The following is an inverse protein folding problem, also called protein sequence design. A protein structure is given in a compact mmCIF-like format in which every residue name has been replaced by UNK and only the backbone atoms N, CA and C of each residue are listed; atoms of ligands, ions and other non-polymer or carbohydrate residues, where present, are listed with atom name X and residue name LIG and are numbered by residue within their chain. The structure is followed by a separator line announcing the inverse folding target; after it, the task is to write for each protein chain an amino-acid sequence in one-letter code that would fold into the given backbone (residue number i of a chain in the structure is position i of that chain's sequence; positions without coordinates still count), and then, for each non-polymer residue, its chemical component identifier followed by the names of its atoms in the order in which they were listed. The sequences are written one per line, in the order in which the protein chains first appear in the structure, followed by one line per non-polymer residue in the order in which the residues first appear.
data_IF_047400446993
#
_entry.id   IF_047400446993
#
_cell.length_a   1.000
_cell.length_b   1.000
_cell.length_c   1.000
_cell.angle_alpha   90.00
_cell.angle_beta   90.00
_cell.angle_gamma   90.00
#
_symmetry.space_group_name_H-M   'P 1'
#
loop_
_entity.id
_entity.type
_entity.pdbx_description
1 polymer ?
#
# COMPACT_ATOMS: atom_id res chain seq x y z
N UNK A 1 -21.43 10.01 19.30
CA UNK A 1 -20.18 9.92 20.35
C UNK A 1 -19.47 8.84 20.11
N UNK A 2 -18.26 8.83 19.66
CA UNK A 2 -16.66 8.53 18.98
C UNK A 2 -16.18 7.56 20.52
N UNK A 3 -15.58 6.26 20.44
CA UNK A 3 -15.14 5.93 21.12
C UNK A 3 -13.97 6.56 21.80
N UNK A 4 -13.90 6.84 22.94
CA UNK A 4 -12.58 6.51 23.95
C UNK A 4 -11.74 5.89 23.75
N UNK A 5 -10.44 5.77 23.16
CA UNK A 5 -9.58 4.44 23.06
C UNK A 5 -8.61 4.96 24.63
N UNK A 6 -8.32 4.10 25.20
CA UNK A 6 -7.13 3.46 25.97
C UNK A 6 -5.70 3.56 24.95
N UNK A 7 -4.80 4.21 25.65
CA UNK A 7 -3.04 4.11 25.05
C UNK A 7 -3.15 2.63 24.78
N UNK A 8 -3.38 1.67 25.61
CA UNK A 8 -3.52 0.05 25.54
C UNK A 8 -4.01 0.10 23.99
N UNK A 9 -5.25 -0.01 23.91
CA UNK A 9 -6.57 -0.26 23.05
C UNK A 9 -5.90 0.42 21.65
N UNK A 10 -5.37 1.32 21.60
CA UNK A 10 -4.47 1.97 20.32
C UNK A 10 -3.52 1.15 19.78
N UNK A 11 -2.57 0.70 20.93
CA UNK A 11 -1.47 0.06 20.56
C UNK A 11 -1.88 -0.77 19.91
N UNK A 12 -2.71 -1.99 20.97
CA UNK A 12 -3.06 -3.12 20.33
C UNK A 12 -4.22 -3.17 18.71
N UNK A 13 -4.87 -2.24 18.89
CA UNK A 13 -5.47 -1.80 17.19
C UNK A 13 -4.01 -1.71 16.32
N UNK A 14 -3.26 -0.86 16.36
CA UNK A 14 -2.08 -0.32 15.96
C UNK A 14 -1.09 -1.77 15.32
N UNK A 15 -1.08 -2.69 16.23
CA UNK A 15 -0.12 -4.03 16.31
C UNK A 15 -0.80 -4.92 15.58
N UNK A 16 -1.47 -5.30 15.63
CA UNK A 16 -2.52 -5.99 14.56
C UNK A 16 -2.59 -5.62 13.06
N UNK A 17 -2.79 -4.15 13.23
CA UNK A 17 -2.92 -3.88 11.56
C UNK A 17 -1.83 -4.16 11.08
N UNK A 18 -0.62 -3.86 11.48
CA UNK A 18 1.00 -3.91 11.58
C UNK A 18 1.69 -5.36 10.61
N UNK A 19 0.56 -6.26 11.39
CA UNK A 19 0.62 -7.05 10.86
C UNK A 19 0.10 -7.38 9.88
N UNK A 20 -1.00 -6.92 9.28
CA UNK A 20 -2.23 -7.35 8.34
C UNK A 20 -1.34 -6.31 6.98
N UNK A 21 -0.66 -5.47 7.27
CA UNK A 21 0.53 -4.78 6.40
C UNK A 21 2.00 -5.40 6.22
N UNK A 22 2.33 -6.63 7.18
CA UNK A 22 3.55 -6.57 6.67
C UNK A 22 4.15 -7.29 5.61
N UNK A 23 2.88 -8.30 5.09
CA UNK A 23 3.63 -9.17 3.60
C UNK A 23 3.59 -8.00 2.50
N UNK A 24 2.26 -7.31 2.22
CA UNK A 24 2.04 -6.29 1.69
C UNK A 24 3.41 -5.32 1.68
N UNK A 25 3.93 -4.70 2.50
CA UNK A 25 5.40 -3.80 2.83
C UNK A 25 6.27 -4.47 2.58
N UNK A 26 6.35 -5.85 2.47
CA UNK A 26 7.42 -6.59 1.96
C UNK A 26 7.60 -7.47 0.59
N UNK A 27 6.05 -7.19 -0.26
CA UNK A 27 5.85 -7.73 -1.23
C UNK A 27 6.40 -7.90 -2.58
N UNK A 28 7.89 -6.62 -2.56
CA UNK A 28 8.69 -6.44 -3.79
C UNK A 28 9.94 -7.80 -3.22
N UNK A 29 10.24 -7.59 -1.90
CA UNK A 29 11.51 -8.64 -1.82
C UNK A 29 10.38 -10.60 -2.10
N UNK A 30 9.13 -10.77 -1.47
CA UNK A 30 8.32 -11.27 -2.07
C UNK A 30 8.68 -12.29 -3.59
N UNK A 31 8.51 -11.34 -4.08
CA UNK A 31 8.29 -11.04 -5.58
C UNK A 31 9.98 -11.61 -6.22
N UNK A 32 10.89 -11.02 -5.77
CA UNK A 32 12.24 -11.60 -5.52
C UNK A 32 12.68 -12.58 -5.00
N UNK A 33 12.34 -13.07 -3.91
CA UNK A 33 12.12 -14.54 -3.10
C UNK A 33 11.53 -15.27 -4.32
N UNK A 34 10.57 -15.06 -4.69
CA UNK A 34 9.38 -16.29 -5.63
C UNK A 34 10.66 -16.93 -6.53
N UNK A 35 11.33 -15.63 -7.39
CA UNK A 35 12.17 -15.69 -8.64
C UNK A 35 12.84 -16.37 -8.40
N UNK A 36 13.75 -16.45 -7.34
CA UNK A 36 15.25 -16.86 -6.92
C UNK A 36 14.68 -18.30 -6.08
N UNK A 37 13.67 -19.00 -5.72
CA UNK A 37 13.48 -20.15 -4.67
C UNK A 37 12.84 -21.01 -6.01
N UNK A 38 11.85 -20.55 -6.92
CA UNK A 38 11.26 -21.16 -7.53
C UNK A 38 12.22 -21.58 -9.43
N UNK A 39 12.94 -20.33 -9.52
CA UNK A 39 13.48 -19.86 -10.89
C UNK A 39 12.21 -19.56 -11.75
N UNK A 40 11.34 -18.78 -10.69
CA UNK A 40 10.54 -18.50 -11.71
C UNK A 40 10.12 -17.30 -12.84
N UNK A 41 10.01 -17.01 -13.89
CA UNK A 41 9.62 -15.69 -14.73
C UNK A 41 9.05 -14.65 -13.91
N UNK A 42 9.34 -13.04 -14.17
CA UNK A 42 8.75 -12.16 -13.35
C UNK A 42 7.48 -11.99 -13.64
N UNK A 43 6.86 -12.65 -14.89
CA UNK A 43 5.38 -12.58 -15.00
C UNK A 43 4.38 -13.65 -14.02
N UNK A 44 4.90 -14.72 -13.71
CA UNK A 44 4.84 -16.11 -12.94
C UNK A 44 5.28 -15.44 -11.52
N UNK A 45 6.48 -14.41 -11.10
CA UNK A 45 6.03 -14.06 -9.17
C UNK A 45 5.32 -12.89 -9.31
N UNK A 46 5.01 -12.14 -10.14
CA UNK A 46 3.94 -10.95 -10.15
C UNK A 46 2.56 -11.34 -10.03
N UNK A 47 2.47 -12.85 -10.68
CA UNK A 47 1.31 -13.23 -10.78
C UNK A 47 0.71 -13.69 -9.16
N UNK A 48 1.33 -13.96 -8.55
CA UNK A 48 1.19 -14.13 -7.37
C UNK A 48 1.16 -13.57 -6.39
N UNK A 49 2.11 -12.16 -6.54
CA UNK A 49 1.77 -11.27 -5.53
C UNK A 49 0.35 -10.19 -6.28
N UNK A 50 0.24 -10.21 -7.55
CA UNK A 50 -1.18 -9.79 -8.01
C UNK A 50 -2.65 -10.56 -7.55
N UNK A 51 -2.27 -11.76 -7.45
CA UNK A 51 -3.60 -12.90 -6.48
C UNK A 51 -3.65 -12.22 -4.99
N UNK A 52 -2.45 -12.06 -4.23
CA UNK A 52 -2.10 -11.45 -3.22
C UNK A 52 -3.22 -10.34 -3.02
N UNK A 53 -2.74 -9.45 -3.70
CA UNK A 53 -2.80 -7.95 -3.38
C UNK A 53 -4.69 -7.69 -3.81
N UNK A 54 -4.88 -8.41 -4.88
CA UNK A 54 -6.50 -8.95 -5.40
C UNK A 54 -7.28 -9.62 -4.27
N UNK A 55 -6.80 -10.64 -3.62
CA UNK A 55 -7.24 -10.73 -2.55
C UNK A 55 -7.81 -10.08 -1.23
N UNK A 56 -6.38 -9.44 -1.25
CA UNK A 56 -6.24 -8.30 -0.11
C UNK A 56 -7.54 -7.46 -0.32
N UNK A 57 -7.78 -6.62 -1.47
CA UNK A 57 -8.68 -5.96 -1.89
C UNK A 57 -10.35 -6.52 -2.06
N UNK A 58 -10.30 -7.45 -2.48
CA UNK A 58 -11.58 -8.58 -2.11
C UNK A 58 -11.83 -8.53 -0.77
N UNK A 59 -11.18 -8.93 -0.10
CA UNK A 59 -11.27 -8.98 1.35
C UNK A 59 -11.69 -7.53 2.53
N UNK A 60 -11.20 -6.64 1.90
CA UNK A 60 -11.26 -5.08 2.42
C UNK A 60 -12.60 -4.78 1.90
N UNK A 61 -13.02 -4.88 0.59
CA UNK A 61 -14.45 -4.61 0.15
C UNK A 61 -15.33 -5.74 0.47
N UNK A 62 -15.40 -6.82 0.90
CA UNK A 62 -16.08 -7.47 1.45
C UNK A 62 -16.56 -7.15 2.77
N UNK A 63 -15.70 -7.37 3.36
CA UNK A 63 -15.82 -7.18 4.93
C UNK A 63 -15.79 -5.55 5.64
N UNK A 64 -16.06 -4.59 4.64
CA UNK A 64 -16.39 -3.48 4.80
C UNK A 64 -17.71 -3.14 4.94
N UNK A 65 -18.45 -4.08 4.08
CA UNK A 65 -20.10 -4.41 4.12
C UNK A 65 -20.44 -4.94 4.99
N UNK A 66 -19.67 -6.00 5.46
CA UNK A 66 -20.41 -6.52 7.03
C UNK A 66 -19.76 -6.36 7.93
N UNK A 67 -18.83 -4.75 8.45
CA UNK A 67 -18.37 -4.51 9.36
C UNK A 67 -19.89 -4.00 10.21
N UNK A 68 -19.80 -4.45 11.94
CA UNK A 68 -20.81 -3.93 12.54
C UNK A 68 -21.31 -5.57 12.65
N UNK A 69 -21.94 -6.74 11.52
CA UNK A 69 -22.67 -7.94 11.73
C UNK A 69 -22.10 -8.67 12.35
N UNK A 70 -20.83 -8.59 11.98
CA UNK A 70 -19.73 -10.12 13.22
C UNK A 70 -18.94 -9.21 14.43
N UNK A 71 -18.72 -10.03 15.51
CA UNK A 71 -17.86 -9.60 16.50
C UNK A 71 -16.85 -9.19 16.04
N UNK A 72 -16.28 -7.88 16.54
CA UNK A 72 -14.66 -8.04 16.10
C UNK A 72 -13.91 -8.50 16.16
N UNK A 73 -13.79 -9.02 17.66
CA UNK A 73 -12.22 -10.08 18.29
C UNK A 73 -12.85 -11.38 17.29
N UNK A 74 -13.68 -11.79 17.12
CA UNK A 74 -13.80 -12.89 16.22
C UNK A 74 -13.33 -12.86 14.61
N UNK A 75 -13.64 -11.57 13.93
CA UNK A 75 -12.62 -11.16 12.60
C UNK A 75 -11.16 -11.52 13.16
N UNK A 76 -10.96 -10.82 14.23
CA UNK A 76 -9.16 -10.84 14.26
C UNK A 76 -8.64 -12.02 14.96
N UNK A 77 -9.18 -12.44 15.75
CA UNK A 77 -8.73 -14.28 16.06
C UNK A 77 -8.84 -14.90 14.77
N UNK A 78 -10.02 -15.44 13.66
CA UNK A 78 -10.23 -15.88 12.90
C UNK A 78 -9.09 -15.70 11.49
N UNK A 79 -9.16 -14.21 11.45
CA UNK A 79 -7.98 -13.65 10.36
C UNK A 79 -6.77 -13.53 11.44
N UNK A 80 -6.37 -13.35 11.72
CA UNK A 80 -4.90 -13.69 12.10
C UNK A 80 -4.62 -14.55 12.02
N UNK A 81 -5.43 -16.08 13.08
CA UNK A 81 -4.99 -17.68 12.43
C UNK A 81 -4.93 -18.05 11.31
N UNK A 82 -5.42 -17.94 10.45
CA UNK A 82 -5.39 -17.74 8.86
C UNK A 82 -4.49 -17.41 8.52
N UNK A 83 -4.19 -15.85 8.81
CA UNK A 83 -2.42 -15.61 8.19
C UNK A 83 -1.37 -16.51 8.67
N UNK A 84 -1.44 -16.21 10.01
CA UNK A 84 -0.73 -17.64 10.37
C UNK A 84 -0.34 -19.09 9.98
N UNK A 85 -1.00 -19.15 9.82
CA UNK A 85 -1.34 -20.72 9.07
C UNK A 85 -1.26 -20.46 7.45
N UNK A 86 -1.80 -20.12 6.77
CA UNK A 86 -1.28 -19.55 5.63
C UNK A 86 0.38 -18.72 5.21
N UNK A 87 1.04 -18.37 6.09
CA UNK A 87 2.30 -18.54 6.36
C UNK A 87 2.92 -19.54 6.50
N UNK A 88 3.03 -20.40 7.37
CA UNK A 88 3.04 -21.33 7.77
C UNK A 88 2.84 -22.75 6.90
N UNK A 89 1.74 -23.06 6.24
CA UNK A 89 1.69 -23.53 4.89
C UNK A 89 2.45 -23.11 3.93
N UNK A 90 2.70 -21.73 3.42
CA UNK A 90 3.39 -21.07 2.31
C UNK A 90 5.15 -21.72 2.45
N UNK A 91 5.48 -22.05 3.35
CA UNK A 91 6.57 -22.89 3.22
C UNK A 91 6.88 -24.18 3.09
N UNK A 92 5.60 -24.77 2.41
CA UNK A 92 5.14 -26.06 2.01
C UNK A 92 5.24 -26.06 0.75
N UNK A 93 4.73 -24.71 0.05
CA UNK A 93 4.88 -24.75 -1.79
C UNK A 93 6.00 -25.10 -1.89
N UNK A 94 5.90 -25.70 -3.16
CA UNK A 94 6.79 -26.82 -3.88
C UNK A 94 6.74 -25.84 -5.52
N UNK A 95 5.88 -25.06 -5.67
CA UNK A 95 6.04 -24.62 -6.36
C UNK A 95 5.11 -23.36 -6.83
N UNK A 96 5.38 -22.15 -7.72
CA UNK A 96 4.51 -21.23 -7.72
C UNK A 96 2.83 -21.38 -8.25
N UNK A 97 2.84 -22.20 -8.33
CA UNK A 97 1.42 -22.57 -8.58
C UNK A 97 0.90 -22.93 -7.08
N UNK A 98 1.19 -23.72 -6.22
CA UNK A 98 0.54 -24.19 -5.15
C UNK A 98 1.02 -22.73 -3.83
N UNK A 99 1.97 -22.10 -4.57
CA UNK A 99 2.41 -21.09 -3.63
C UNK A 99 1.15 -20.03 -3.87
N UNK A 100 0.45 -19.41 -5.27
CA UNK A 100 -0.09 -18.98 -5.13
C UNK A 100 -1.81 -19.46 -5.10
N UNK A 101 -2.16 -20.32 -5.34
CA UNK A 101 -3.23 -20.86 -4.35
C UNK A 101 -3.57 -20.74 -3.00
N UNK A 102 -2.12 -20.38 -2.22
CA UNK A 102 -1.88 -20.42 -0.65
C UNK A 102 -1.94 -19.07 0.03
N UNK A 103 -1.43 -18.25 -1.19
CA UNK A 103 -1.80 -16.92 -0.96
C UNK A 103 -3.06 -16.51 -1.43
N UNK A 104 -4.23 -16.86 -1.54
CA UNK A 104 -5.41 -16.27 -1.72
C UNK A 104 -6.04 -16.11 -0.53
N UNK A 105 -6.42 -17.33 0.01
CA UNK A 105 -7.15 -17.37 1.49
C UNK A 105 -6.36 -16.30 2.58
N UNK A 106 -4.96 -16.45 2.49
CA UNK A 106 -4.12 -15.27 3.07
C UNK A 106 -4.38 -14.03 2.82
N UNK A 107 -4.71 -13.40 1.76
CA UNK A 107 -4.97 -12.36 0.73
C UNK A 107 -6.53 -11.71 1.46
N UNK A 108 -7.10 -12.39 1.80
CA UNK A 108 -8.78 -12.37 1.64
C UNK A 108 -8.59 -12.11 3.47
N UNK A 109 -7.89 -13.00 4.16
CA UNK A 109 -7.88 -12.51 5.57
C UNK A 109 -6.92 -11.52 6.31
N UNK A 110 -6.33 -11.37 5.63
CA UNK A 110 -5.34 -9.58 5.96
C UNK A 110 -6.14 -8.73 5.21
N UNK A 111 -7.54 -8.84 4.24
CA UNK A 111 -8.20 -7.70 4.29
C UNK A 111 -9.43 -7.53 4.82
N UNK A 112 -9.63 -8.59 5.56
CA UNK A 112 -10.90 -8.44 6.33
C UNK A 112 -10.52 -8.02 7.63
N UNK A 113 -9.20 -8.16 8.36
CA UNK A 113 -8.41 -8.07 9.24
C UNK A 113 -8.48 -6.42 9.06
N UNK A 114 -7.66 -5.82 7.92
CA UNK A 114 -7.37 -4.66 7.70
C UNK A 114 -9.15 -3.35 7.73
N UNK A 115 -9.40 -4.20 6.86
CA UNK A 115 -11.02 -3.42 6.59
C UNK A 115 -11.59 -3.33 8.11
N UNK A 116 -11.62 -4.26 8.92
CA UNK A 116 -12.05 -4.21 10.33
C UNK A 116 -11.32 -3.25 11.35
N UNK A 117 -10.02 -3.16 11.31
CA UNK A 117 -9.33 -2.08 12.26
C UNK A 117 -9.25 -0.95 11.50
N UNK A 118 -9.51 -0.93 10.04
CA UNK A 118 -9.86 0.72 9.75
C UNK A 118 -11.14 1.42 9.84
N UNK A 119 -12.52 0.35 10.05
CA UNK A 119 -13.63 0.62 10.72
C UNK A 119 -13.68 0.99 11.81
N UNK A 120 -13.09 0.29 12.92
CA UNK A 120 -13.02 0.53 14.44
C UNK A 120 -12.04 1.47 14.52
N UNK A 121 -11.18 2.03 13.97
CA UNK A 121 -10.32 3.39 14.10
C UNK A 121 -11.45 4.42 13.67
N UNK A 122 -12.12 4.65 12.78
CA UNK A 122 -13.06 5.56 12.25
C UNK A 122 -14.16 5.95 13.49
N UNK A 123 -14.31 4.74 13.98
CA UNK A 123 -15.52 4.92 15.24
C UNK A 123 -14.52 5.78 16.60
N UNK A 124 -13.33 6.12 16.74
CA UNK A 124 -12.53 6.51 17.50
C UNK A 124 -13.40 8.48 17.82
N UNK A 125 -13.40 8.66 18.98
CA UNK A 125 -13.17 10.27 19.54
C UNK A 125 -12.91 11.28 18.96
N UNK A 126 -11.42 10.64 18.40
CA UNK A 126 -10.51 11.58 17.49
C UNK A 126 -9.88 10.89 16.28
N UNK A 127 -10.53 10.80 15.41
CA UNK A 127 -10.69 9.46 14.27
C UNK A 127 -8.90 10.31 13.78
N UNK A 128 -8.58 11.81 13.36
CA UNK A 128 -7.67 12.31 12.62
C UNK A 128 -6.35 11.65 13.33
N UNK A 129 -6.25 11.32 14.75
CA UNK A 129 -5.22 11.17 15.37
C UNK A 129 -5.13 10.28 15.86
N UNK A 130 -5.78 9.16 15.99
CA UNK A 130 -5.79 7.54 15.58
C UNK A 130 -5.33 7.14 14.39
N UNK A 131 -5.58 7.77 12.82
CA UNK A 131 -5.33 7.22 11.62
C UNK A 131 -3.88 8.23 11.63
N UNK A 132 -3.40 9.28 12.29
CA UNK A 132 -1.94 9.51 12.48
C UNK A 132 -1.35 8.48 13.38
N UNK A 133 -1.57 8.03 14.12
CA UNK A 133 -0.48 7.40 14.95
C UNK A 133 -0.85 6.00 14.08
N UNK A 134 -1.59 5.37 13.48
CA UNK A 134 -1.53 4.29 12.42
C UNK A 134 -0.72 4.60 11.62
N UNK A 135 -0.91 5.65 10.56
CA UNK A 135 -0.35 5.57 9.64
C UNK A 135 1.47 5.90 9.75
N UNK A 136 1.66 6.80 10.92
CA UNK A 136 2.97 6.52 11.71
C UNK A 136 3.78 5.08 11.48
N UNK A 137 3.00 4.81 12.22
CA UNK A 137 3.86 3.28 12.61
C UNK A 137 3.84 2.23 11.31
N UNK A 138 2.77 2.23 10.76
CA UNK A 138 2.66 1.53 9.46
C UNK A 138 4.28 2.10 8.83
N UNK A 139 4.42 3.23 8.67
CA UNK A 139 5.58 3.74 8.01
C UNK A 139 7.19 3.31 8.94
N UNK A 140 7.01 3.31 10.07
CA UNK A 140 8.20 2.33 11.00
C UNK A 140 7.74 1.02 10.76
N UNK A 141 7.15 0.55 10.62
CA UNK A 141 7.43 -1.26 10.19
C UNK A 141 7.52 -1.12 8.98
N UNK A 142 7.31 -0.43 8.16
CA UNK A 142 8.04 -0.40 6.74
C UNK A 142 9.53 -0.21 7.06
N UNK A 143 9.94 0.66 7.15
CA UNK A 143 11.55 0.85 7.99
C UNK A 143 11.89 -0.43 8.51
N UNK A 144 11.11 -0.85 9.07
CA UNK A 144 11.24 -2.61 9.98
C UNK A 144 11.82 -3.80 9.24
N UNK A 145 10.87 -3.91 8.01
CA UNK A 145 10.80 -4.51 6.89
C UNK A 145 11.86 -4.09 6.16
N UNK A 146 11.75 -3.38 5.50
CA UNK A 146 12.95 -2.86 5.10
C UNK A 146 14.37 -3.28 5.20
N UNK A 147 14.67 -3.37 6.71
CA UNK A 147 15.74 -3.69 7.21
C UNK A 147 16.04 -5.37 7.31
N UNK A 148 14.64 -5.79 7.80
CA UNK A 148 14.61 -7.59 8.39
C UNK A 148 14.69 -8.20 7.20
N UNK A 149 14.09 -8.09 6.19
CA UNK A 149 13.70 -8.78 4.93
C UNK A 149 14.85 -8.90 4.25
N UNK A 150 15.59 -8.18 4.06
CA UNK A 150 16.99 -8.42 3.25
C UNK A 150 17.83 -9.55 3.84
N UNK A 151 17.67 -9.55 4.84
CA UNK A 151 18.32 -10.61 6.04
C UNK A 151 18.04 -11.61 5.99
N UNK A 152 16.86 -11.84 6.07
CA UNK A 152 15.87 -12.87 6.21
C UNK A 152 15.97 -14.01 5.15
N UNK A 153 15.92 -13.17 4.10
CA UNK A 153 16.46 -14.21 2.64
C UNK A 153 17.43 -15.08 2.66
N UNK A 154 18.43 -14.58 3.12
CA UNK A 154 20.01 -15.78 3.60
C UNK A 154 19.51 -16.29 4.92
N UNK A 155 18.97 -16.59 5.75
CA UNK A 155 18.65 -17.06 7.07
C UNK A 155 18.32 -18.82 6.40
N UNK A 156 17.78 -19.42 5.06
CA UNK A 156 17.88 -20.17 4.50
C UNK A 156 19.07 -21.33 4.70
N UNK A 157 20.45 -20.48 4.33
CA UNK A 157 21.98 -21.42 4.20
C UNK A 157 21.94 -21.72 5.92
N UNK A 158 22.09 -20.78 6.84
CA UNK A 158 22.10 -20.29 8.46
C UNK A 158 21.44 -21.93 9.00
N UNK A 159 20.18 -21.82 8.39
CA UNK A 159 19.10 -22.78 8.78
C UNK A 159 19.38 -24.51 8.44
N UNK A 160 20.07 -24.12 6.78
CA UNK A 160 20.35 -25.74 6.54
C UNK A 160 21.40 -26.40 6.93
N UNK A 161 22.69 -25.60 7.36
CA UNK A 161 23.48 -25.71 8.02
C UNK A 161 23.35 -26.01 9.45
N UNK A 162 22.40 -25.74 10.24
CA UNK A 162 22.11 -26.03 11.19
C UNK A 162 21.53 -27.35 11.59
N UNK A 163 20.01 -27.31 10.69
CA UNK A 163 19.31 -28.62 10.71
C UNK A 163 19.49 -29.95 10.32
N UNK A 164 20.94 -29.73 9.83
CA UNK A 164 21.58 -30.89 9.17
C UNK A 164 20.18 -32.07 8.12
N UNK A 165 20.61 -32.76 7.71
CA UNK A 165 20.59 -33.79 6.58
C UNK A 165 19.00 -34.59 7.26
N UNK A 166 17.79 -33.36 7.73
CA UNK A 166 16.65 -33.84 8.34
C UNK A 166 15.52 -33.84 7.41
N UNK A 167 16.00 -33.91 5.86
CA UNK A 167 15.53 -34.34 4.96
C UNK A 167 14.27 -32.63 4.76
N UNK A 168 14.22 -32.03 5.22
CA UNK A 168 13.78 -30.60 4.67
C UNK A 168 14.73 -29.24 4.52
N UNK A 169 14.75 -28.88 3.50
CA UNK A 169 15.69 -27.96 2.51
C UNK A 169 14.79 -26.47 2.96
N UNK A 170 15.21 -25.62 3.36
CA UNK A 170 14.93 -24.06 3.76
C UNK A 170 15.21 -23.25 2.14
N UNK A 171 14.44 -22.40 1.60
CA UNK A 171 14.82 -21.70 0.83
C UNK A 171 14.28 -20.43 1.13
N UNK A 172 14.75 -19.25 0.06
CA UNK A 172 14.74 -17.86 0.37
C UNK A 172 12.97 -17.42 0.81
N UNK A 173 12.07 -17.81 0.45
CA UNK A 173 11.17 -17.28 1.28
C UNK A 173 10.69 -17.85 2.67
N UNK A 174 11.32 -18.62 2.99
CA UNK A 174 10.88 -19.21 4.36
C UNK A 174 11.78 -17.99 5.00
N UNK A 175 12.27 -17.74 4.80
CA UNK A 175 13.24 -16.80 5.81
C UNK A 175 11.70 -15.37 5.92
N UNK A 176 11.43 -15.56 4.72
CA UNK A 176 10.00 -14.10 5.03
C UNK A 176 9.19 -14.50 5.67
N UNK A 177 8.55 -15.73 5.36
CA UNK A 177 7.33 -16.01 5.99
C UNK A 177 8.00 -16.82 7.62
N UNK A 178 8.99 -16.79 8.24
CA UNK A 178 9.14 -17.04 9.36
C UNK A 178 9.42 -15.60 10.00
N UNK A 179 9.96 -14.49 9.80
CA UNK A 179 9.47 -13.08 9.98
C UNK A 179 8.09 -12.72 9.96
N UNK A 180 7.26 -12.87 9.03
CA UNK A 180 5.79 -12.85 9.41
C UNK A 180 4.89 -13.69 10.21
N UNK A 181 5.16 -14.76 10.46
CA UNK A 181 5.00 -15.32 11.61
C UNK A 181 5.41 -15.06 12.83
N UNK A 182 6.08 -14.39 13.21
CA UNK A 182 6.91 -14.01 13.88
C UNK A 182 5.88 -12.67 14.73
N UNK A 183 5.63 -12.04 13.64
CA UNK A 183 4.52 -10.49 13.71
C UNK A 183 3.49 -11.40 13.77
N UNK A 184 2.82 -12.03 13.22
CA UNK A 184 1.94 -12.95 13.66
C UNK A 184 1.60 -12.73 15.05
N UNK A 185 2.66 -13.76 15.40
CA UNK A 185 2.21 -14.77 16.84
C UNK A 185 2.31 -13.40 18.12
N UNK A 186 3.33 -12.39 17.89
CA UNK A 186 3.13 -10.98 18.46
C UNK A 186 1.92 -10.12 18.15
N UNK A 187 1.25 -10.12 17.06
CA UNK A 187 -0.11 -9.27 17.12
C UNK A 187 -0.94 -10.28 17.53
N UNK A 188 -1.14 -11.65 17.69
CA UNK A 188 -2.10 -12.50 17.81
C UNK A 188 -2.35 -12.37 19.88
N UNK A 189 -1.33 -11.88 19.89
CA UNK A 189 -0.96 -11.46 21.96
C UNK A 189 -1.89 -10.37 21.90
N UNK A 190 -1.97 -9.12 20.90
CA UNK A 190 -2.66 -7.90 21.39
C UNK A 190 -3.77 -8.40 20.81
N UNK A 191 -4.66 -9.14 19.99
CA UNK A 191 -5.69 -9.30 19.72
C UNK A 191 -6.78 -9.11 21.08
N UNK A 192 -6.58 -9.55 22.51
CA UNK A 192 -7.40 -9.20 23.50
C UNK A 192 -7.63 -8.20 23.97
N UNK A 193 -6.34 -6.96 23.23
CA UNK A 193 -6.50 -5.78 23.84
C UNK A 193 -7.47 -4.45 22.76
N UNK A 194 -7.60 -4.73 21.65
CA UNK A 194 -8.42 -4.80 20.42
C UNK A 194 -9.69 -3.97 20.92
N UNK A 195 -10.40 -3.17 20.74
CA UNK A 195 -11.85 -2.69 21.63
C UNK A 195 -12.74 -3.12 20.39
N UNK A 196 -13.60 -3.79 21.24
CA UNK A 196 -14.69 -4.90 20.76
C UNK A 196 -15.76 -3.29 20.38
N UNK A 197 -16.28 -3.48 19.31
CA UNK A 197 -17.04 -2.28 18.42
C UNK A 197 -18.40 -3.57 17.85
N UNK A 198 -19.48 -3.29 18.41
CA UNK A 198 -20.99 -3.36 18.32
C UNK A 198 -21.33 -2.13 17.45
N UNK A 199 -22.25 -2.77 16.68
CA UNK A 199 -23.05 -1.88 15.31
C UNK A 199 -24.44 -1.76 16.32
N UNK A 200 -24.85 -0.61 16.76
CA UNK A 200 -26.30 -0.06 17.40
C UNK A 200 -26.85 0.28 16.80
N UNK A 201 -27.05 -0.77 14.99
CA UNK A 201 -27.78 -0.44 13.95
C UNK A 201 -28.08 1.11 13.06
N UNK A 202 -27.55 1.97 13.90
CA UNK A 202 -27.50 3.57 13.65
C UNK A 202 -26.68 3.12 11.91
N UNK A 203 -27.33 3.01 10.70
CA UNK A 203 -26.84 3.33 9.68
C UNK A 203 -26.72 5.06 9.93
N UNK A 204 -26.03 5.72 9.70
CA UNK A 204 -25.37 6.72 8.82
C UNK A 204 -25.96 7.10 7.60
N UNK A 205 -27.26 7.71 7.92
CA UNK A 205 -27.63 8.68 6.49
C UNK A 205 -26.58 9.38 5.56
N UNK A 206 -25.87 8.96 5.07
CA UNK A 206 -25.47 9.43 4.28
C UNK A 206 -26.38 9.83 2.99
N UNK A 207 -26.07 11.31 3.56
CA UNK A 207 -27.07 12.24 1.71
C UNK A 207 -27.12 11.43 0.64
N UNK A 208 -27.82 11.07 0.20
CA UNK A 208 -27.48 10.10 -1.47
C UNK A 208 -27.38 11.39 -2.56
N UNK A 209 -26.72 11.94 -2.34
CA UNK A 209 -26.07 13.03 -3.21
C UNK A 209 -24.29 12.16 -4.13
N UNK A 210 -25.11 11.64 -5.58
CA UNK A 210 -24.16 10.94 -6.26
C UNK A 210 -23.15 12.02 -6.93
N UNK A 211 -21.60 11.46 -6.23
CA UNK A 211 -20.51 12.17 -6.29
C UNK A 211 -20.70 12.01 -8.21
N UNK A 212 -20.43 13.61 -8.69
CA UNK A 212 -20.00 13.98 -10.60
C UNK A 212 -19.22 13.27 -10.77
N UNK A 213 -19.66 12.97 -12.35
CA UNK A 213 -18.73 11.82 -12.86
C UNK A 213 -17.08 12.55 -12.94
N UNK A 214 -16.72 13.58 -12.98
CA UNK A 214 -15.45 14.34 -12.33
C UNK A 214 -14.66 13.53 -11.37
N UNK A 215 -15.46 13.54 -10.43
CA UNK A 215 -15.08 12.82 -9.19
C UNK A 215 -14.71 11.39 -9.67
N UNK A 216 -15.21 10.66 -10.54
CA UNK A 216 -15.60 9.37 -10.94
C UNK A 216 -14.19 9.17 -11.50
N UNK A 217 -13.71 9.66 -12.39
CA UNK A 217 -12.56 9.71 -13.40
C UNK A 217 -11.43 10.28 -12.81
N UNK A 218 -11.41 11.35 -11.77
CA UNK A 218 -10.25 11.51 -10.85
C UNK A 218 -9.77 9.94 -9.98
N UNK A 219 -10.83 9.43 -9.47
CA UNK A 219 -10.28 8.14 -9.40
C UNK A 219 -10.20 6.99 -9.71
N UNK A 220 -10.57 6.90 -10.73
CA UNK A 220 -9.97 6.10 -12.46
C UNK A 220 -8.48 6.08 -12.45
N UNK A 221 -8.19 7.66 -12.99
CA UNK A 221 -7.36 8.44 -12.99
C UNK A 221 -5.79 8.13 -12.08
N UNK A 222 -6.33 7.97 -10.83
CA UNK A 222 -5.93 7.77 -9.41
C UNK A 222 -5.30 6.32 -9.58
N UNK A 223 -6.49 5.06 -9.68
CA UNK A 223 -5.67 3.56 -10.04
C UNK A 223 -4.97 3.04 -10.73
N UNK A 224 -5.36 3.86 -12.14
CA UNK A 224 -4.52 3.87 -13.28
C UNK A 224 -2.92 4.47 -13.15
N UNK A 225 -2.52 5.86 -12.45
CA UNK A 225 -1.47 6.25 -11.75
C UNK A 225 -0.79 4.83 -10.89
N UNK A 226 -1.47 4.31 -9.95
CA UNK A 226 -0.89 3.98 -8.93
C UNK A 226 -0.26 2.34 -9.89
N UNK A 227 -1.98 1.42 -10.54
CA UNK A 227 -1.34 0.77 -11.85
C UNK A 227 0.08 1.11 -12.41
N UNK A 228 0.31 2.13 -13.17
CA UNK A 228 1.85 2.01 -13.70
C UNK A 228 3.05 2.30 -12.48
N UNK A 229 2.73 2.79 -11.51
CA UNK A 229 3.80 2.94 -10.60
C UNK A 229 3.99 1.38 -9.95
N UNK A 230 2.78 0.61 -9.60
CA UNK A 230 2.66 -0.70 -9.17
C UNK A 230 3.48 -1.74 -10.09
N UNK A 231 3.25 -1.37 -10.93
CA UNK A 231 3.75 -2.49 -12.10
C UNK A 231 5.66 -2.34 -12.22
N UNK A 232 6.22 -1.16 -11.66
CA UNK A 232 8.16 -0.82 -11.85
C UNK A 232 8.25 -1.67 -9.91
N UNK A 233 7.16 -0.85 -9.63
CA UNK A 233 7.68 -0.78 -7.98
C UNK A 233 7.56 -2.32 -7.14
N UNK A 234 7.39 -2.97 -7.69
CA UNK A 234 7.52 -4.29 -7.43
C UNK A 234 8.74 -4.90 -7.43
N UNK A 235 9.03 -4.45 -8.45
CA UNK A 235 10.81 -5.07 -9.25
C UNK A 235 11.89 -3.99 -8.78
N UNK A 236 11.93 -3.35 -7.74
CA UNK A 236 12.53 -2.39 -7.51
C UNK A 236 14.07 -3.28 -6.52
N UNK A 237 13.43 -4.69 -6.01
CA UNK A 237 14.47 -5.12 -5.18
C UNK A 237 15.38 -6.00 -6.67
N UNK A 238 14.31 -6.52 -7.59
CA UNK A 238 15.39 -6.87 -8.44
C UNK A 238 16.16 -5.93 -9.69
N UNK A 239 15.22 -4.94 -9.67
CA UNK A 239 16.34 -3.27 -10.39
C UNK A 239 17.69 -3.30 -9.72
N UNK A 240 17.63 -3.45 -8.25
CA UNK A 240 18.65 -2.95 -7.17
C UNK A 240 19.80 -4.30 -7.31
N UNK A 241 19.06 -5.69 -7.86
CA UNK A 241 20.35 -6.65 -7.84
C UNK A 241 20.64 -6.87 -9.35
N UNK A 242 20.52 -6.27 -10.32
CA UNK A 242 20.83 -5.95 -11.73
C UNK A 242 22.03 -5.17 -11.75
N UNK A 243 21.59 -3.87 -10.37
CA UNK A 243 22.62 -2.74 -10.57
C UNK A 243 23.87 -3.80 -9.36
N UNK A 244 24.00 -4.72 -8.67
CA UNK A 244 25.03 -5.98 -8.23
C UNK A 244 24.86 -5.48 -7.00
N UNK A 245 23.69 -4.78 -6.49
CA UNK A 245 23.55 -3.98 -4.72
C UNK A 245 22.99 -5.59 -3.99
N UNK A 246 23.76 -5.79 -2.79
CA UNK A 246 23.37 -6.53 -1.78
C UNK A 246 21.99 -6.69 -1.54
N UNK A 247 21.46 -7.25 -0.95
CA UNK A 247 19.83 -6.95 -0.31
C UNK A 247 19.16 -6.34 0.78
N UNK A 248 20.77 -6.35 1.72
CA UNK A 248 20.91 -5.15 2.70
C UNK A 248 21.10 -3.75 2.00
N UNK A 249 22.15 -3.70 1.10
CA UNK A 249 21.79 -2.38 0.31
C UNK A 249 20.43 -1.85 0.06
N UNK A 250 19.38 -2.39 -0.52
CA UNK A 250 18.32 -2.39 -0.94
C UNK A 250 17.90 -1.81 0.30
N UNK A 251 17.73 -2.90 1.08
CA UNK A 251 16.86 -2.35 2.00
C UNK A 251 16.97 -0.99 2.60
N UNK A 252 18.24 -0.48 3.13
CA UNK A 252 18.64 1.03 3.34
C UNK A 252 18.08 2.00 2.33
N UNK A 253 18.11 1.96 0.85
CA UNK A 253 17.68 2.49 -0.07
C UNK A 253 16.00 2.31 0.19
N UNK A 254 15.38 1.19 0.75
CA UNK A 254 13.99 1.27 0.77
C UNK A 254 13.41 2.28 2.33
N UNK A 255 14.32 1.76 3.36
CA UNK A 255 14.13 2.47 4.87
C UNK A 255 14.29 4.38 4.12
N UNK A 256 14.98 4.90 3.24
CA UNK A 256 15.59 6.14 3.27
C UNK A 256 13.94 6.49 2.32
N UNK A 257 13.52 5.72 1.25
CA UNK A 257 12.59 5.61 0.51
C UNK A 257 10.86 5.67 2.34
N UNK A 258 11.30 5.15 3.14
CA UNK A 258 9.83 5.34 4.14
C UNK A 258 10.34 6.61 4.62
N UNK A 259 11.39 7.03 5.15
CA UNK A 259 11.64 8.45 6.08
C UNK A 259 10.68 9.76 4.81
N UNK A 260 11.41 9.47 3.49
CA UNK A 260 10.94 10.55 2.45
C UNK A 260 9.28 10.46 2.70
N UNK A 261 8.53 9.27 2.33
CA UNK A 261 7.10 8.53 2.26
C UNK A 261 6.36 9.06 3.36
N UNK A 262 6.94 9.39 5.10
CA UNK A 262 6.43 9.75 6.08
C UNK A 262 6.53 11.27 6.03
N UNK A 263 7.50 12.22 5.62
CA UNK A 263 7.93 13.93 5.21
C UNK A 263 6.83 14.05 3.82
N UNK A 264 6.73 13.28 3.23
CA UNK A 264 6.52 14.00 1.65
C UNK A 264 5.20 14.54 1.98
N UNK A 265 4.22 13.60 2.22
CA UNK A 265 2.58 14.09 2.36
C UNK A 265 2.29 15.34 3.31
N UNK A 266 3.22 15.22 4.32
CA UNK A 266 3.07 16.57 5.23
C UNK A 266 3.37 17.80 4.51
N UNK A 267 4.53 17.52 4.03
CA UNK A 267 4.99 19.00 3.20
C UNK A 267 3.95 19.03 1.99
N UNK A 268 3.46 18.16 1.08
CA UNK A 268 2.72 18.34 0.59
C UNK A 268 1.59 18.53 0.80
N UNK A 269 0.86 18.40 1.72
CA UNK A 269 -0.68 18.74 2.68
C UNK A 269 -0.41 20.59 3.22
N UNK A 270 0.81 20.81 3.31
CA UNK A 270 1.03 22.10 3.72
C UNK A 270 0.88 23.02 2.59
N UNK A 271 2.31 22.57 1.43
CA UNK A 271 2.17 23.48 0.44
C UNK A 271 0.35 23.47 -0.56
N UNK A 272 -0.09 21.84 -0.57
CA UNK A 272 -1.45 22.28 -1.26
C UNK A 272 -2.60 23.11 -0.50
N UNK A 273 -2.45 23.44 0.62
CA UNK A 273 -3.10 23.94 1.34
C UNK A 273 -3.21 25.29 1.18
N UNK A 274 -1.93 25.66 0.61
CA UNK A 274 -1.55 27.46 0.36
C UNK A 274 -1.46 27.88 -1.03
N UNK A 275 -0.99 26.66 -1.72
CA UNK A 275 -1.10 27.10 -3.10
C UNK A 275 -2.70 26.30 -4.29
N UNK A 276 -2.51 26.81 -5.41
CA UNK A 276 -3.42 26.01 -6.18
C UNK A 276 -2.77 24.88 -6.83
N UNK A 277 -3.66 23.70 -6.84
CA UNK A 277 -3.68 22.34 -6.61
C UNK A 277 -2.52 21.88 -7.69
N UNK A 278 -3.16 22.30 -8.73
CA UNK A 278 -2.32 22.02 -9.73
C UNK A 278 -1.16 21.94 -9.97
N UNK A 279 -0.30 23.02 -9.21
CA UNK A 279 0.92 23.25 -9.80
C UNK A 279 1.97 22.14 -8.95
N UNK A 280 1.87 21.73 -7.50
CA UNK A 280 1.83 21.13 -6.57
C UNK A 280 2.04 19.37 -7.38
N UNK A 281 1.02 19.55 -7.94
CA UNK A 281 0.51 18.05 -8.82
C UNK A 281 1.45 17.81 -9.64
N UNK A 282 1.45 19.09 -10.64
CA UNK A 282 2.60 18.76 -12.07
C UNK A 282 3.95 18.93 -11.30
N UNK A 283 4.63 19.31 -10.35
CA UNK A 283 6.04 18.98 -9.22
C UNK A 283 5.80 17.56 -9.48
N UNK A 284 5.35 17.13 -8.45
CA UNK A 284 5.25 15.63 -8.04
C UNK A 284 4.91 14.68 -8.44
N UNK A 285 3.99 14.58 -9.98
CA UNK A 285 4.29 13.77 -11.16
C UNK A 285 5.58 13.69 -12.26
N UNK A 286 5.98 14.97 -12.19
CA UNK A 286 7.11 15.30 -12.98
C UNK A 286 8.13 14.66 -11.96
N UNK A 287 8.32 14.94 -10.99
CA UNK A 287 9.70 14.52 -10.44
C UNK A 287 9.09 12.53 -10.13
N UNK A 288 8.00 11.97 -10.30
CA UNK A 288 7.61 11.03 -10.24
C UNK A 288 8.07 10.36 -11.41
N UNK A 289 8.02 10.48 -12.63
CA UNK A 289 8.05 10.02 -13.95
C UNK A 289 9.56 10.27 -14.31
N UNK A 290 10.35 11.11 -13.44
CA UNK A 290 11.74 11.33 -13.77
C UNK A 290 12.42 10.04 -12.71
N UNK A 291 11.49 9.84 -11.61
CA UNK A 291 12.44 8.33 -10.61
C UNK A 291 11.94 7.27 -11.41
N UNK A 292 10.85 7.44 -11.95
CA UNK A 292 10.54 5.98 -12.59
C UNK A 292 11.64 5.86 -13.88
N UNK A 293 11.23 6.89 -14.56
CA UNK A 293 12.37 6.88 -15.83
C UNK A 293 13.94 6.57 -15.23
N UNK A 294 14.69 7.00 -14.34
CA UNK A 294 15.92 7.00 -13.80
C UNK A 294 16.30 5.45 -13.11
N UNK A 295 14.94 5.24 -12.64
CA UNK A 295 15.04 3.47 -12.11
C UNK A 295 15.38 2.31 -12.96
N UNK A 296 14.52 2.45 -13.84
CA UNK A 296 14.79 1.63 -14.95
C UNK A 296 15.15 1.80 -16.21
N UNK A 297 16.26 2.94 -15.97
CA UNK A 297 16.82 2.92 -17.61
C UNK A 297 18.50 3.03 -16.74
N UNK A 298 18.57 3.20 -15.13
CA UNK A 298 20.18 3.21 -14.71
C UNK A 298 20.94 1.93 -14.79
N UNK A 299 22.28 2.13 -15.29
CA UNK A 299 23.25 0.97 -15.61
C UNK A 299 23.89 1.19 -14.58
N UNK A 300 24.02 2.16 -13.30
CA UNK A 300 24.89 2.80 -11.97
C UNK A 300 24.02 2.79 -11.07
N UNK A 301 24.96 2.10 -10.03
CA UNK A 301 24.70 2.72 -8.74
C UNK A 301 23.46 3.93 -7.89
N UNK A 302 24.55 4.98 -8.25
CA UNK A 302 23.94 6.38 -7.62
C UNK A 302 22.47 7.07 -7.88
N UNK A 303 22.60 6.60 -9.48
CA UNK A 303 21.11 7.28 -10.09
C UNK A 303 20.07 6.57 -8.90
N UNK A 304 20.26 5.04 -8.84
CA UNK A 304 19.37 4.22 -8.09
C UNK A 304 18.99 4.85 -6.60
N UNK A 305 20.34 5.01 -6.33
CA UNK A 305 19.99 5.58 -4.64
C UNK A 305 19.03 6.63 -4.34
N UNK A 306 19.38 7.42 -5.17
CA UNK A 306 18.44 8.58 -5.33
C UNK A 306 16.91 8.70 -5.51
N UNK A 307 16.76 8.23 -6.71
CA UNK A 307 15.46 7.55 -7.65
C UNK A 307 14.62 6.89 -6.59
N UNK A 308 15.18 5.81 -6.45
CA UNK A 308 14.18 4.72 -6.05
C UNK A 308 13.69 5.22 -4.76
N UNK A 309 14.13 5.58 -3.50
CA UNK A 309 13.75 6.32 -2.77
C UNK A 309 12.71 7.48 -2.66
N UNK A 310 12.52 8.72 -3.86
CA UNK A 310 12.08 9.02 -4.71
C UNK A 310 10.34 8.56 -5.02
N UNK A 311 11.03 7.85 -5.96
CA UNK A 311 9.88 6.96 -6.51
C UNK A 311 9.21 6.06 -5.56
N UNK A 312 9.53 5.53 -4.63
CA UNK A 312 7.99 4.86 -3.72
C UNK A 312 7.56 5.93 -2.93
N UNK A 313 7.86 7.23 -2.50
CA UNK A 313 7.71 8.24 -1.49
C UNK A 313 6.64 8.93 -2.63
N UNK A 314 6.80 9.47 -3.55
CA UNK A 314 6.48 10.47 -4.71
C UNK A 314 4.54 10.24 -4.22
N UNK A 315 4.43 8.89 -4.58
CA UNK A 315 2.97 8.80 -4.74
C UNK A 315 2.55 9.05 -3.39
N UNK A 316 3.06 8.65 -2.66
CA UNK A 316 2.35 9.20 -0.92
C UNK A 316 1.46 10.83 -0.92
N UNK A 317 2.75 11.19 -1.43
CA UNK A 317 2.84 13.44 -1.43
C UNK A 317 1.30 13.48 -2.69
N UNK A 318 0.53 12.66 -3.25
CA UNK A 318 -0.33 12.74 -4.13
C UNK A 318 -1.65 13.10 -3.63
N UNK A 319 -1.65 12.09 -2.43
CA UNK A 319 -2.62 11.95 -1.85
C UNK A 319 -3.58 12.80 -1.11
N UNK A 320 -2.78 13.21 -0.13
CA UNK A 320 -3.43 15.28 0.66
C UNK A 320 -3.73 15.90 -0.46
N UNK A 321 -3.23 15.97 -1.76
CA UNK A 321 -3.95 17.11 -2.33
C UNK A 321 -4.78 16.66 -3.13
N UNK A 322 -4.95 15.89 -3.62
CA UNK A 322 -5.95 14.67 -4.21
C UNK A 322 -7.05 14.67 -3.55
N UNK A 323 -7.03 14.37 -1.92
CA UNK A 323 -8.13 14.03 -1.53
C UNK A 323 -8.66 15.50 -0.79
N UNK A 324 -7.63 16.82 -0.71
CA UNK A 324 -8.27 18.11 -0.48
C UNK A 324 -9.50 18.44 -1.56
N UNK A 325 -8.85 18.29 -3.03
CA UNK A 325 -9.90 18.55 -4.29
C UNK A 325 -10.68 17.72 -4.03
N UNK A 326 -10.62 16.94 -4.34
CA UNK A 326 -12.05 15.31 -3.79
C UNK A 326 -13.42 15.93 -2.81
N UNK A 327 -12.67 16.22 -1.58
CA UNK A 327 -13.42 17.02 -0.41
C UNK A 327 -14.15 18.27 -0.88
N UNK A 328 -13.40 19.40 -2.24
CA UNK A 328 -14.55 20.24 -2.50
C UNK A 328 -15.94 19.54 -3.43
N UNK A 329 -15.43 18.43 -4.21
CA UNK A 329 -16.61 18.10 -4.79
C UNK A 329 -17.61 17.75 -4.80
N UNK A 330 -17.42 16.33 -3.44
CA UNK A 330 -18.19 15.84 -2.50
C UNK A 330 -18.06 16.11 -0.84
N UNK A 331 -19.20 16.76 -1.06
CA UNK A 331 -19.53 17.23 0.63
C UNK A 331 -19.39 15.65 1.51
N UNK A 332 -20.41 14.79 0.95
CA UNK A 332 -20.49 13.55 1.80
C UNK A 332 -19.36 12.65 2.06
N UNK A 333 -18.21 13.44 1.68
CA UNK A 333 -16.71 12.38 1.65
C UNK A 333 -16.96 11.10 0.80
N UNK A 334 -17.56 10.86 0.25
CA UNK A 334 -17.90 9.08 -0.56
C UNK A 334 -16.57 9.14 -1.52
N UNK A 335 -16.17 10.27 -2.34
CA UNK A 335 -15.44 10.25 -3.39
C UNK A 335 -13.68 9.52 -2.36
N UNK A 336 -13.93 10.25 -1.11
CA UNK A 336 -12.55 10.33 -0.66
C UNK A 336 -12.60 9.11 0.85
N UNK A 337 -13.64 8.56 0.74
CA UNK A 337 -13.68 7.22 1.32
C UNK A 337 -13.04 6.04 -0.06
N UNK A 338 -13.86 6.78 -1.31
CA UNK A 338 -13.62 5.48 -2.03
C UNK A 338 -12.01 5.16 -2.38
N UNK A 339 -11.48 6.36 -2.67
CA UNK A 339 -9.94 6.75 -2.98
C UNK A 339 -9.29 4.82 -3.09
N UNK A 340 -9.51 4.77 -1.35
CA UNK A 340 -8.34 3.58 -1.49
C UNK A 340 -8.96 2.41 -2.22
N UNK A 341 -10.06 2.31 -2.52
CA UNK A 341 -10.44 1.06 -3.38
C UNK A 341 -9.67 0.78 -4.58
N UNK A 342 -9.69 1.96 -5.38
CA UNK A 342 -8.87 2.28 -6.61
C UNK A 342 -7.90 2.13 -6.71
N UNK A 343 -6.79 2.47 -5.38
CA UNK A 343 -5.49 2.68 -5.71
C UNK A 343 -5.07 1.15 -5.06
N UNK A 344 -6.17 0.00 -4.39
CA UNK A 344 -5.72 -1.30 -4.13
C UNK A 344 -6.14 -2.15 -5.31
N UNK A 345 -7.11 -2.02 -6.50
CA UNK A 345 -7.12 -2.23 -7.44
C UNK A 345 -6.38 -2.45 -8.90
N UNK A 346 -6.03 -0.93 -8.44
CA UNK A 346 -5.21 -0.35 -9.37
C UNK A 346 -3.33 -1.56 -8.84
N UNK A 347 -3.42 -1.72 -7.76
CA UNK A 347 -1.82 -2.08 -7.52
C UNK A 347 -2.20 -3.52 -7.21
N UNK A 348 -3.58 -4.17 -7.00
CA UNK A 348 -3.41 -5.38 -7.13
C UNK A 348 -3.27 -5.95 -9.14
N UNK A 349 -3.47 -5.54 -10.01
CA UNK A 349 -3.18 -6.07 -11.02
C UNK A 349 -1.79 -5.46 -11.62
N UNK A 350 -1.00 -4.57 -10.83
CA UNK A 350 0.47 -3.94 -11.27
C UNK A 350 1.17 -4.82 -11.44
N UNK A 351 1.55 -5.84 -10.57
CA UNK A 351 2.51 -6.85 -10.20
C UNK A 351 2.56 -7.49 -11.67
N UNK A 352 1.47 -8.03 -11.64
CA UNK A 352 1.09 -9.12 -12.90
C UNK A 352 2.09 -8.28 -14.29
N UNK A 353 0.72 -7.40 -14.49
CA UNK A 353 1.08 -6.55 -15.89
C UNK A 353 2.93 -6.22 -15.98
N UNK A 354 3.18 -6.17 -14.68
CA UNK A 354 5.15 -5.10 -14.85
C UNK A 354 5.63 -6.40 -15.00
N UNK A 355 5.61 -7.47 -14.25
CA UNK A 355 6.10 -8.72 -14.49
C UNK A 355 6.10 -9.33 -16.41
N UNK A 356 4.69 -9.36 -16.55
CA UNK A 356 4.47 -9.51 -18.49
C UNK A 356 5.57 -8.84 -19.40
N UNK A 357 5.36 -7.22 -18.72
CA UNK A 357 6.23 -6.10 -19.44
C UNK A 357 7.53 -6.49 -19.73
N UNK A 358 8.20 -7.05 -18.42
CA UNK A 358 9.74 -7.27 -17.96
C UNK A 358 9.65 -8.81 -18.89
N UNK A 359 9.50 -9.35 -19.03
CA UNK A 359 9.61 -10.88 -19.28
C UNK A 359 9.72 -10.56 -20.99
N UNK A 360 9.02 -9.45 -21.45
CA UNK A 360 9.24 -9.27 -22.98
C UNK A 360 10.42 -8.48 -23.65
N UNK A 361 11.23 -8.28 -22.14
CA UNK A 361 12.34 -7.75 -22.98
C UNK A 361 13.87 -8.11 -22.07
N UNK A 362 14.98 -7.15 -22.28
CA UNK A 362 15.96 -8.37 -21.92
C UNK A 362 16.28 -7.23 -19.88
N UNK A 363 15.50 -6.08 -20.09
CA UNK A 363 16.02 -5.15 -18.70
C UNK A 363 14.69 -4.81 -18.61
N UNK A 364 14.91 -3.51 -17.17
CA UNK A 364 13.46 -2.64 -16.80
C UNK A 364 13.42 -1.48 -18.01
N UNK A 365 14.00 -1.53 -18.84
CA UNK A 365 13.92 0.19 -19.52
C UNK A 365 12.12 -0.25 -19.80
N UNK A 366 12.00 -0.87 -20.82
CA UNK A 366 10.41 -1.35 -21.67
C UNK A 366 9.42 -1.29 -20.10
N UNK A 367 9.79 -1.64 -18.94
CA UNK A 367 9.21 -1.56 -17.50
C UNK A 367 8.76 0.05 -16.96
N UNK A 368 9.84 0.89 -17.06
CA UNK A 368 10.02 2.38 -16.60
C UNK A 368 9.10 3.17 -17.91
N UNK A 369 9.38 2.84 -19.02
CA UNK A 369 8.16 3.39 -20.56
C UNK A 369 6.31 3.16 -20.12
N UNK A 370 6.54 1.69 -19.87
CA UNK A 370 5.45 1.43 -19.54
C UNK A 370 4.44 1.84 -18.71
N UNK A 371 5.58 1.97 -17.33
CA UNK A 371 5.09 2.68 -15.96
C UNK A 371 4.73 4.42 -16.31
N UNK A 372 5.39 5.36 -16.68
CA UNK A 372 5.48 6.16 -17.05
C UNK A 372 4.57 6.56 -18.12
N UNK A 373 3.79 5.60 -19.14
CA UNK A 373 3.02 6.06 -20.01
C UNK A 373 1.43 5.87 -19.24
N UNK A 374 1.79 5.03 -18.45
CA UNK A 374 0.45 4.58 -17.04
C UNK A 374 -0.02 5.89 -16.18
N UNK A 375 1.33 6.37 -15.74
CA UNK A 375 1.43 7.90 -14.60
C UNK A 375 1.25 8.67 -15.78
N UNK A 376 1.35 8.86 -16.89
CA UNK A 376 0.96 10.05 -17.29
C UNK A 376 0.17 10.46 -18.28
N UNK A 377 -0.69 9.28 -18.29
CA UNK A 377 -1.93 9.46 -18.72
C UNK A 377 -3.12 9.18 -17.67
N UNK A 378 -3.20 8.31 -17.19
CA UNK A 378 -3.55 8.86 -15.34
C UNK A 378 -3.68 10.25 -15.09
N UNK A 379 -2.51 11.03 -15.29
CA UNK A 379 -2.15 12.44 -14.56
C UNK A 379 -3.40 13.32 -15.78
N UNK A 380 -3.05 12.89 -17.24
CA UNK A 380 -3.77 13.60 -18.18
C UNK A 380 -5.50 13.16 -18.33
N UNK A 381 -5.94 12.57 -17.60
CA UNK A 381 -7.31 12.62 -17.17
C UNK A 381 -7.78 13.15 -15.75
N UNK A 382 -6.58 13.10 -14.69
CA UNK A 382 -6.99 14.15 -13.94
C UNK A 382 -6.94 15.44 -14.39
N UNK A 383 -6.37 16.25 -15.34
CA UNK A 383 -6.12 17.29 -15.89
C UNK A 383 -7.35 18.60 -15.85
N UNK A 384 -8.58 17.79 -15.79
CA UNK A 384 -10.07 18.05 -16.03
C UNK A 384 -10.29 18.75 -14.32
N UNK A 385 -10.27 17.66 -13.34
CA UNK A 385 -10.50 17.97 -12.12
C UNK A 385 -9.93 19.16 -11.57
N UNK A 386 -8.40 19.02 -12.05
CA UNK A 386 -7.37 20.06 -11.14
C UNK A 386 -7.94 21.52 -12.19
N UNK A 387 -8.79 21.58 -12.98
CA UNK A 387 -8.58 22.88 -13.74
C UNK A 387 -10.27 23.28 -13.31
N UNK A 388 -11.11 22.73 -13.37
CA UNK A 388 -12.69 22.70 -12.50
C UNK A 388 -12.63 23.37 -11.24
N UNK A 389 -11.47 23.25 -10.54
CA UNK A 389 -11.41 23.17 -9.53
C UNK A 389 -10.51 24.81 -9.33
N UNK A 390 -9.23 25.14 -9.81
CA UNK A 390 -9.56 26.80 -10.10
C UNK A 390 -10.29 27.23 -10.92
N UNK A 391 -11.59 26.98 -11.57
CA UNK A 391 -12.29 27.62 -11.99
C UNK A 391 -13.43 28.05 -10.37
N UNK A 392 -13.65 26.99 -9.91
CA UNK A 392 -14.81 27.59 -8.60
C UNK A 392 -14.46 28.18 -7.71
N UNK A 393 -12.90 28.04 -7.75
CA UNK A 393 -12.67 28.78 -6.49
C UNK A 393 -12.20 30.29 -6.78
N UNK A 394 -11.72 30.94 -8.37
CA UNK A 394 -12.06 32.03 -8.73
C UNK A 394 -13.67 32.57 -8.35
N UNK A 395 -14.61 31.90 -9.07
CA UNK A 395 -16.07 32.73 -8.76
C UNK A 395 -16.48 32.76 -7.55
N UNK A 396 -15.82 32.07 -6.01
CA UNK A 396 -15.92 32.84 -5.24
C UNK A 396 -14.99 33.84 -4.38
N UNK A 397 -13.73 33.64 -5.00
CA UNK A 397 -13.15 35.09 -4.79
C UNK A 397 -13.42 36.70 -5.23
N UNK A 398 -14.51 36.19 -6.46
CA UNK A 398 -14.85 37.53 -6.82
C UNK A 398 -16.24 38.16 -6.40
N UNK A 399 -17.28 37.42 -5.37
CA UNK A 399 -18.32 37.89 -5.21
C UNK A 399 -17.99 39.00 -3.52
N UNK A 400 -18.54 39.76 -3.73
CA UNK A 400 -18.20 41.31 -2.40
C UNK A 400 -19.31 40.02 -1.58
N UNK A 401 -17.91 40.84 -0.13
CA UNK A 401 -18.79 40.21 0.77
C UNK A 401 -19.55 41.18 1.21
N UNK A 402 -20.86 40.99 1.53
CA UNK A 402 -22.29 41.94 2.20
C UNK A 402 -21.36 42.28 3.15
N UNK A 403 -21.63 43.86 3.37
CA UNK A 403 -21.09 44.25 4.34
C UNK A 403 -22.02 43.98 5.68
N UNK A 404 -21.33 43.96 6.51
CA UNK A 404 -22.14 44.00 7.99
C UNK A 404 -22.72 44.98 7.93
N UNK A 405 -23.92 45.07 8.12
CA UNK A 405 -25.60 46.10 8.20
C UNK A 405 -24.89 46.09 10.13
N UNK A 406 -24.80 47.47 10.39
CA UNK A 406 -25.15 47.90 11.67
C UNK A 406 -26.19 47.63 12.49
#
# INVERSE_FOLDING_TARGET
MGIQFSAWQLTALTAVLLLAFAASLGMAFNVDAIALAYGATNSSAGLVASAELGAIAAGVLTFARFAGRWPTQRIYVVGVSLILVGNLVSMLASDVLSLLVLRIPTGLALGAVSATIMATAARSSAPETTFGVINSAVGAMGMFMAYVLPRALNWHVDLNAVMGDGGWTYDELDGLYIVYIACGLMAFGFIRGVPSVHDDGKKSVGSKQSPGRIGWIALCALGFMFFGHGSLGIFLVRVGRELGLSGSTIGYVFMAGAVVGITAPLIAGYIGARMRPMVPMIVIVCGLLLACFTVASTTTVWPFYIAAPLFGALPTALLPILLGVLSRFDATGTLAGAHAAFVLVGGAVAPFAGGYVRDLGDNFLLNGYFACACIAIGFVFMLPVLRFDGAASRHRSGSPQPLPTR
#
